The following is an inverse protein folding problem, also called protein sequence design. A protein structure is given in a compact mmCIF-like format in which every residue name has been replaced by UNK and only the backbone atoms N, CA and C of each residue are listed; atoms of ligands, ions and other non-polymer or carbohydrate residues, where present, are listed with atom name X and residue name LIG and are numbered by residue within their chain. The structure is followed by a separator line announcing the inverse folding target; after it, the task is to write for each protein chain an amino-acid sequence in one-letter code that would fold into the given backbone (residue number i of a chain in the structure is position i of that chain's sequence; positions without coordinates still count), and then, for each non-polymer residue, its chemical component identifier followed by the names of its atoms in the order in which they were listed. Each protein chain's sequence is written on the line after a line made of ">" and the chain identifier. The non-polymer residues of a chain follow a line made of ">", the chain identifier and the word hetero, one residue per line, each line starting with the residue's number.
data_IF_740523744817
#
_entry.id   IF_740523744817
#
_cell.length_a   1.000
_cell.length_b   1.000
_cell.length_c   1.000
_cell.angle_alpha   90.00
_cell.angle_beta   90.00
_cell.angle_gamma   90.00
#
_symmetry.space_group_name_H-M   'P 1'
#
loop_
_entity.id
_entity.type
_entity.pdbx_description
1 polymer ?
#
# COMPACT_ATOMS: atom_id res chain seq x y z
N UNK A 1 11.63 -26.50 25.18
CA UNK A 1 10.50 -25.73 25.54
C UNK A 1 10.44 -24.88 26.30
N UNK A 2 10.09 -23.84 26.10
CA UNK A 2 9.86 -22.30 27.07
C UNK A 2 8.47 -22.57 27.76
N UNK A 3 8.62 -22.42 28.88
CA UNK A 3 7.13 -22.31 29.89
C UNK A 3 7.43 -20.75 30.14
N UNK A 4 5.69 -20.02 29.98
CA UNK A 4 5.35 -19.19 30.04
C UNK A 4 4.54 -19.65 32.03
N UNK A 5 5.32 -18.65 32.77
CA UNK A 5 4.35 -18.57 33.55
C UNK A 5 4.29 -17.04 34.12
N UNK A 6 3.37 -16.76 34.83
CA UNK A 6 2.63 -15.60 35.37
C UNK A 6 3.16 -15.17 36.85
N UNK A 7 3.75 -14.17 36.68
CA UNK A 7 4.47 -14.07 38.39
C UNK A 7 3.83 -13.25 39.51
N UNK A 8 2.10 -12.84 38.71
CA UNK A 8 1.21 -12.51 39.51
C UNK A 8 0.29 -13.39 40.14
N UNK A 9 0.44 -14.65 39.22
CA UNK A 9 -0.82 -15.58 39.94
C UNK A 9 -0.25 -17.37 39.21
N UNK A 10 -0.33 -18.59 40.10
CA UNK A 10 -0.16 -19.78 39.44
C UNK A 10 -0.20 -20.15 38.19
N UNK A 11 -0.74 -19.28 37.55
CA UNK A 11 -0.60 -19.96 35.73
C UNK A 11 0.37 -19.89 34.95
N UNK A 12 0.35 -21.09 34.20
CA UNK A 12 1.42 -21.53 33.49
C UNK A 12 1.20 -22.18 31.95
N UNK A 13 2.18 -21.83 31.16
CA UNK A 13 1.56 -22.56 29.67
C UNK A 13 2.62 -22.22 29.16
N UNK A 14 3.08 -23.50 27.90
CA UNK A 14 4.02 -23.89 27.15
C UNK A 14 3.93 -22.81 25.47
N UNK A 15 2.95 -22.24 25.96
CA UNK A 15 2.62 -21.25 24.32
C UNK A 15 2.09 -19.76 25.16
N UNK A 16 3.50 -18.94 24.31
CA UNK A 16 3.00 -17.36 24.10
C UNK A 16 1.60 -16.93 24.37
N UNK A 17 1.05 -17.39 23.03
CA UNK A 17 -0.38 -16.96 22.61
C UNK A 17 -1.38 -16.90 24.04
N UNK A 18 -1.34 -17.92 24.83
CA UNK A 18 -2.15 -18.27 26.35
C UNK A 18 -1.93 -17.73 27.28
N UNK A 19 -0.46 -17.53 27.20
CA UNK A 19 0.00 -16.28 28.51
C UNK A 19 -0.12 -14.88 28.18
N UNK A 20 -0.12 -14.43 26.92
CA UNK A 20 -0.59 -13.35 26.60
C UNK A 20 -2.43 -13.13 26.92
N UNK A 21 -2.65 -14.02 26.32
CA UNK A 21 -4.17 -14.45 26.76
C UNK A 21 -5.11 -14.02 28.29
N UNK A 22 -4.17 -14.77 29.04
CA UNK A 22 -3.97 -14.93 30.18
C UNK A 22 -4.35 -13.48 30.99
N UNK A 23 -2.97 -12.86 30.62
CA UNK A 23 -2.76 -11.77 31.30
C UNK A 23 -3.47 -10.70 30.83
N UNK A 24 -4.10 -10.32 29.66
CA UNK A 24 -5.71 -9.72 29.39
C UNK A 24 -6.91 -10.72 29.76
N UNK A 25 -7.13 -11.23 30.29
CA UNK A 25 -8.10 -11.81 31.30
C UNK A 25 -8.93 -11.33 32.19
N UNK A 26 -10.29 -10.60 31.95
CA UNK A 26 -10.60 -9.72 32.83
C UNK A 26 -10.48 -10.44 34.72
N UNK A 27 -10.88 -11.41 34.71
CA UNK A 27 -10.51 -12.33 35.97
C UNK A 27 -8.91 -11.94 36.60
N UNK A 28 -8.02 -11.74 35.59
CA UNK A 28 -7.01 -11.89 35.87
C UNK A 28 -6.12 -10.38 36.00
N UNK A 29 -6.80 -9.37 35.09
CA UNK A 29 -6.87 -8.25 35.72
C UNK A 29 -7.35 -7.53 37.12
N UNK A 30 -8.47 -7.72 37.15
CA UNK A 30 -9.53 -7.63 38.43
C UNK A 30 -8.81 -8.09 39.23
N UNK A 31 -7.78 -9.19 39.67
CA UNK A 31 -7.33 -9.85 40.55
C UNK A 31 -6.10 -9.14 41.20
N UNK A 32 -5.32 -8.49 40.30
CA UNK A 32 -4.10 -7.77 40.20
C UNK A 32 -3.26 -6.33 39.69
N UNK A 33 -4.51 -5.24 39.76
CA UNK A 33 -4.76 -4.46 39.24
C UNK A 33 -3.99 -3.96 37.69
N UNK A 34 -4.08 -4.27 36.48
CA UNK A 34 -3.57 -4.43 35.49
C UNK A 34 -4.23 -3.59 34.59
N UNK A 35 -4.58 -2.27 35.24
CA UNK A 35 -5.68 -1.62 34.61
C UNK A 35 -5.33 -1.01 33.27
N UNK A 36 -3.97 0.02 33.10
CA UNK A 36 -3.23 0.58 32.38
C UNK A 36 -2.38 0.00 31.05
N UNK A 37 -3.18 -1.54 30.93
CA UNK A 37 -2.98 -2.30 29.80
C UNK A 37 -4.00 -2.76 29.15
N UNK A 38 -5.23 -2.28 29.29
CA UNK A 38 -6.62 -2.78 28.94
C UNK A 38 -6.24 -1.89 27.55
N UNK A 39 -6.26 -2.32 26.10
CA UNK A 39 -6.79 -2.28 24.80
C UNK A 39 -7.71 -3.24 24.53
N UNK A 40 -8.93 -2.35 24.69
CA UNK A 40 -10.22 -3.35 24.49
C UNK A 40 -10.22 -2.81 22.77
N UNK A 41 -10.49 -3.66 21.74
CA UNK A 41 -10.88 -3.82 20.40
C UNK A 41 -12.66 -3.61 20.60
N UNK A 42 -13.22 -2.38 20.13
CA UNK A 42 -14.41 -1.86 19.95
C UNK A 42 -15.01 -2.06 18.46
N UNK A 43 -16.31 -2.56 18.70
CA UNK A 43 -17.06 -2.17 17.40
C UNK A 43 -18.04 -0.63 17.49
N UNK A 44 -17.90 -0.12 16.08
CA UNK A 44 -18.44 1.70 15.88
C UNK A 44 -20.17 0.92 15.99
N UNK A 45 -20.05 0.01 15.49
CA UNK A 45 -21.76 -0.52 14.97
C UNK A 45 -22.72 -0.57 15.72
N UNK A 46 -22.26 -1.50 16.99
CA UNK A 46 -22.63 -1.59 18.06
C UNK A 46 -21.71 -1.95 19.58
N UNK A 47 -22.53 -1.48 20.79
CA UNK A 47 -21.77 -1.53 21.89
C UNK A 47 -20.68 -2.72 22.30
N UNK A 48 -20.53 -4.05 21.00
CA UNK A 48 -19.70 -5.07 21.37
C UNK A 48 -18.20 -4.78 21.71
N UNK A 49 -17.52 -5.10 22.64
CA UNK A 49 -15.64 -4.86 22.83
C UNK A 49 -15.09 -6.04 23.53
N UNK A 50 -14.16 -6.42 23.22
CA UNK A 50 -13.42 -7.55 23.65
C UNK A 50 -12.28 -7.25 23.47
N UNK A 51 -11.16 -7.99 24.67
CA UNK A 51 -9.70 -7.87 24.19
C UNK A 51 -8.98 -8.77 23.56
N UNK A 52 -9.95 -9.67 22.68
CA UNK A 52 -9.76 -10.46 21.77
C UNK A 52 -9.51 -10.07 20.14
N UNK A 53 -8.62 -9.65 19.59
CA UNK A 53 -8.34 -9.25 17.68
C UNK A 53 -9.61 -10.64 17.05
N UNK A 54 -9.30 -11.78 17.61
CA UNK A 54 -9.75 -12.88 16.75
C UNK A 54 -11.10 -12.96 16.92
N UNK A 55 -11.72 -12.78 18.05
CA UNK A 55 -13.16 -12.31 18.33
C UNK A 55 -13.83 -11.00 17.54
N UNK A 56 -12.76 -9.80 17.60
CA UNK A 56 -12.92 -8.39 17.35
C UNK A 56 -13.52 -8.81 15.53
N UNK A 57 -12.44 -9.55 15.03
CA UNK A 57 -12.56 -9.51 13.51
C UNK A 57 -13.56 -10.40 13.18
N UNK A 58 -13.80 -11.94 13.90
CA UNK A 58 -15.20 -12.52 13.47
C UNK A 58 -16.25 -11.86 14.22
N UNK A 59 -16.77 -10.98 14.51
CA UNK A 59 -17.93 -10.25 15.03
C UNK A 59 -17.99 -9.11 13.58
N UNK A 60 -16.52 -8.56 13.56
CA UNK A 60 -17.01 -7.59 12.07
C UNK A 60 -17.53 -8.26 11.03
N UNK A 61 -17.06 -9.11 10.65
CA UNK A 61 -17.47 -10.24 9.59
C UNK A 61 -19.18 -10.29 9.67
N UNK A 62 -19.14 -10.96 11.15
CA UNK A 62 -20.90 -10.62 11.38
C UNK A 62 -21.21 -10.09 10.82
N UNK A 63 -20.75 -8.20 11.06
CA UNK A 63 -21.56 -7.04 10.38
C UNK A 63 -21.50 -7.00 9.20
N UNK A 64 -20.45 -7.36 8.37
CA UNK A 64 -20.22 -7.71 6.83
C UNK A 64 -21.64 -8.63 6.42
N UNK A 65 -21.63 -10.03 6.75
CA UNK A 65 -22.50 -10.45 6.23
C UNK A 65 -23.69 -10.48 6.58
N UNK A 66 -24.40 -9.54 7.35
CA UNK A 66 -25.74 -8.79 7.53
C UNK A 66 -25.97 -7.36 6.93
N UNK A 67 -24.86 -6.97 6.35
CA UNK A 67 -25.41 -5.85 5.41
C UNK A 67 -26.14 -6.87 4.71
N UNK A 68 -27.31 -6.39 4.33
CA UNK A 68 -28.61 -6.47 3.60
C UNK A 68 -27.92 -5.92 1.98
N UNK A 69 -27.97 -6.72 1.04
CA UNK A 69 -27.18 -6.80 -0.42
C UNK A 69 -28.35 -5.69 -1.02
N UNK A 70 -29.62 -5.15 -0.72
CA UNK A 70 -30.75 -4.48 -0.61
C UNK A 70 -30.89 -2.69 -0.38
N UNK A 71 -29.43 -2.52 0.19
CA UNK A 71 -29.57 -0.94 0.43
C UNK A 71 -28.59 -0.21 -0.43
N UNK A 72 -29.10 0.60 -1.88
CA UNK A 72 -28.33 1.42 -2.83
C UNK A 72 -27.99 2.72 -1.28
N UNK A 73 -26.65 2.22 -1.19
CA UNK A 73 -25.78 3.46 -0.07
C UNK A 73 -25.46 4.24 -1.31
N UNK A 74 -25.56 4.97 -0.97
CA UNK A 74 -25.25 6.31 -1.83
C UNK A 74 -23.78 6.81 -2.09
N UNK A 75 -23.17 7.36 -3.25
CA UNK A 75 -21.85 7.20 -3.61
C UNK A 75 -21.29 8.04 -2.41
N UNK A 76 -21.46 8.71 -2.12
CA UNK A 76 -20.96 10.01 -0.68
C UNK A 76 -20.81 9.22 0.67
N UNK A 77 -21.81 8.29 0.72
CA UNK A 77 -21.82 7.05 2.21
C UNK A 77 -20.56 5.84 1.98
N UNK A 78 -20.61 5.56 0.89
CA UNK A 78 -19.08 4.60 0.21
C UNK A 78 -18.26 5.42 0.28
N UNK A 79 -17.79 6.14 -0.01
CA UNK A 79 -16.87 7.55 -0.56
C UNK A 79 -16.01 8.42 0.86
N UNK A 80 -17.01 8.13 2.01
CA UNK A 80 -16.90 8.89 3.27
C UNK A 80 -16.82 7.72 4.06
N UNK A 81 -17.76 6.33 3.97
CA UNK A 81 -16.70 5.36 4.58
C UNK A 81 -15.33 5.21 4.33
N UNK A 82 -14.82 4.85 3.07
CA UNK A 82 -13.54 5.01 2.58
C UNK A 82 -12.90 5.80 3.26
N UNK A 83 -13.11 6.80 2.81
CA UNK A 83 -11.93 8.47 3.43
C UNK A 83 -11.92 7.84 4.88
N UNK A 84 -12.68 7.36 5.91
CA UNK A 84 -13.12 6.69 7.50
C UNK A 84 -11.63 6.15 7.58
N UNK A 85 -11.81 5.39 6.76
CA UNK A 85 -11.31 3.56 6.86
C UNK A 85 -9.56 4.24 6.26
N UNK A 86 -9.33 4.67 5.11
CA UNK A 86 -8.12 5.54 5.06
C UNK A 86 -7.71 6.63 6.45
N UNK A 87 -8.18 7.23 6.78
CA UNK A 87 -7.74 8.35 8.12
C UNK A 87 -7.05 6.96 9.22
N UNK A 88 -8.34 6.03 9.74
CA UNK A 88 -7.91 5.22 10.70
C UNK A 88 -6.67 4.52 10.41
N UNK A 89 -6.36 4.15 9.22
CA UNK A 89 -4.86 3.97 8.81
C UNK A 89 -3.83 4.49 8.94
N UNK A 90 -3.81 5.92 8.87
CA UNK A 90 -2.98 6.55 8.62
C UNK A 90 -3.20 7.10 10.23
N UNK A 91 -3.99 6.79 10.89
CA UNK A 91 -3.54 7.14 12.63
C UNK A 91 -3.25 5.77 13.40
N UNK A 92 -3.52 4.68 12.74
CA UNK A 92 -2.32 3.26 13.30
C UNK A 92 -1.25 3.61 12.82
N UNK A 93 -0.65 3.84 11.75
CA UNK A 93 0.75 4.36 11.13
C UNK A 93 1.24 5.24 11.93
N UNK A 94 0.21 6.14 12.95
CA UNK A 94 0.73 7.37 13.40
C UNK A 94 1.34 6.74 14.73
N UNK A 95 0.34 6.08 15.15
CA UNK A 95 0.62 5.37 16.29
C UNK A 95 1.85 4.44 17.03
N UNK A 96 1.83 3.73 15.87
CA UNK A 96 2.85 3.28 15.16
C UNK A 96 4.42 3.77 15.70
N UNK A 97 4.43 4.70 14.84
CA UNK A 97 5.38 5.63 15.00
C UNK A 97 5.79 6.37 15.98
N UNK A 98 4.80 6.61 16.84
CA UNK A 98 4.94 7.55 18.14
C UNK A 98 5.26 5.94 19.07
N UNK A 99 4.61 4.54 18.83
CA UNK A 99 5.07 3.63 19.63
C UNK A 99 6.62 3.11 19.66
N UNK A 100 6.82 3.29 18.14
CA UNK A 100 8.59 3.14 17.56
C UNK A 100 9.34 4.05 18.27
N UNK A 101 8.98 5.42 18.19
CA UNK A 101 9.72 6.27 18.79
C UNK A 101 9.81 6.31 20.44
N UNK A 102 9.14 5.96 21.12
CA UNK A 102 9.19 5.35 22.59
C UNK A 102 9.69 4.07 23.14
N UNK A 103 10.00 3.44 21.97
CA UNK A 103 10.73 1.95 22.25
C UNK A 103 12.52 2.20 22.27
N UNK A 104 13.03 3.38 21.13
CA UNK A 104 14.60 3.73 20.84
C UNK A 104 15.43 4.39 22.44
N UNK A 105 15.21 3.38 23.01
CA UNK A 105 16.68 3.19 23.96
C UNK A 105 17.16 2.30 23.42
N UNK A 106 18.65 1.98 22.72
CA UNK A 106 19.63 1.00 22.70
C UNK A 106 19.71 0.45 21.09
N UNK A 107 20.69 1.62 20.29
CA UNK A 107 21.29 0.58 19.42
C UNK A 107 20.68 -0.42 17.98
N UNK A 108 19.71 0.63 17.17
CA UNK A 108 19.23 0.13 16.19
C UNK A 108 18.87 1.41 15.24
N UNK A 109 20.42 2.85 14.91
CA UNK A 109 19.86 3.81 14.50
C UNK A 109 20.62 3.32 12.95
N UNK A 110 21.50 3.23 12.85
CA UNK A 110 23.13 3.41 12.01
C UNK A 110 22.57 3.05 10.68
N UNK A 111 21.76 2.03 10.32
CA UNK A 111 21.70 1.40 8.73
C UNK A 111 20.74 2.51 7.78
N UNK A 112 19.38 2.67 8.44
CA UNK A 112 18.39 3.68 7.58
C UNK A 112 19.00 5.25 7.06
N UNK A 113 19.77 5.48 8.30
CA UNK A 113 19.73 7.05 8.46
C UNK A 113 21.17 7.42 7.33
N UNK A 114 22.17 6.48 7.61
CA UNK A 114 22.79 6.14 6.54
C UNK A 114 23.03 6.11 5.40
N UNK A 115 21.88 5.28 4.55
CA UNK A 115 21.38 5.28 3.63
C UNK A 115 20.99 6.16 2.93
N UNK A 116 19.96 7.40 3.84
CA UNK A 116 18.79 8.23 3.48
C UNK A 116 20.15 9.36 2.97
N UNK A 117 20.88 9.64 3.93
CA UNK A 117 22.28 10.21 3.82
C UNK A 117 22.92 10.46 2.89
N UNK A 118 23.36 9.21 2.30
CA UNK A 118 23.69 9.09 1.20
C UNK A 118 22.98 9.49 -0.25
N UNK A 119 22.02 9.41 -0.10
CA UNK A 119 20.90 9.66 -0.97
C UNK A 119 20.78 11.24 -1.21
N UNK A 120 20.87 11.58 0.33
CA UNK A 120 20.60 13.16 0.09
C UNK A 120 22.08 14.21 -0.37
N UNK A 121 22.89 13.31 -0.04
CA UNK A 121 24.52 14.05 -0.26
C UNK A 121 25.07 13.94 -1.65
N UNK A 122 24.65 12.52 -2.26
CA UNK A 122 24.79 12.26 -3.92
C UNK A 122 24.35 12.12 -4.80
N UNK A 123 23.13 12.37 -4.49
CA UNK A 123 21.95 12.51 -5.57
C UNK A 123 20.97 13.60 -5.52
N UNK A 124 21.19 14.32 -6.48
CA UNK A 124 20.26 15.64 -6.58
C UNK A 124 19.90 16.00 -7.88
N UNK A 125 18.59 15.15 -8.37
CA UNK A 125 17.93 15.47 -9.38
C UNK A 125 17.24 16.43 -9.50
N UNK A 126 17.52 17.05 -10.55
CA UNK A 126 16.66 18.21 -11.29
C UNK A 126 15.35 18.32 -11.60
N UNK A 127 14.32 17.01 -11.10
CA UNK A 127 12.86 16.29 -11.34
C UNK A 127 12.77 15.69 -10.68
N UNK A 128 11.72 15.49 -9.92
CA UNK A 128 10.74 14.31 -9.57
C UNK A 128 9.87 13.92 -10.03
N UNK A 129 9.04 12.78 -9.27
CA UNK A 129 8.24 11.84 -9.91
C UNK A 129 6.94 12.50 -10.49
N UNK A 130 6.90 13.68 -9.41
CA UNK A 130 5.35 14.81 -10.22
C UNK A 130 5.43 15.20 -11.74
N UNK A 131 6.62 15.89 -11.50
CA UNK A 131 7.00 16.54 -12.36
C UNK A 131 6.81 15.72 -14.04
N UNK A 132 7.59 14.68 -13.87
CA UNK A 132 7.72 13.69 -14.82
C UNK A 132 6.43 12.97 -15.29
N UNK A 133 5.09 12.53 -13.97
CA UNK A 133 3.99 12.10 -14.52
C UNK A 133 3.08 13.20 -14.76
N UNK A 134 3.47 14.43 -14.92
CA UNK A 134 2.57 15.45 -14.96
C UNK A 134 2.47 15.55 -16.60
N UNK A 135 3.82 15.21 -17.01
CA UNK A 135 3.79 15.42 -18.71
C UNK A 135 2.79 14.65 -19.50
N UNK A 136 2.23 15.03 -20.67
CA UNK A 136 1.55 14.34 -21.51
C UNK A 136 2.06 13.06 -21.67
N UNK A 137 1.29 12.11 -21.62
CA UNK A 137 1.38 11.03 -22.34
C UNK A 137 1.43 11.20 -23.91
N UNK A 138 2.58 10.53 -24.57
CA UNK A 138 3.02 10.89 -26.15
C UNK A 138 2.11 9.54 -26.54
N UNK A 139 1.91 9.76 -28.36
CA UNK A 139 0.71 8.64 -28.72
C UNK A 139 1.57 7.55 -28.68
N UNK A 140 3.29 7.06 -28.73
CA UNK A 140 3.76 6.52 -28.90
C UNK A 140 3.57 5.11 -27.64
N UNK A 141 3.81 6.19 -26.03
CA UNK A 141 3.37 5.06 -25.13
C UNK A 141 1.97 4.99 -24.99
N UNK A 142 0.99 5.69 -25.98
CA UNK A 142 0.00 4.61 -25.54
C UNK A 142 -0.58 3.63 -26.56
N UNK A 143 0.02 3.90 -27.75
CA UNK A 143 0.12 2.76 -28.41
C UNK A 143 0.59 1.47 -27.91
N UNK A 144 1.93 1.43 -26.99
CA UNK A 144 2.63 0.50 -26.73
C UNK A 144 1.65 -0.06 -25.65
N UNK A 145 1.22 0.73 -24.70
CA UNK A 145 0.74 0.18 -23.31
C UNK A 145 -0.66 -0.34 -23.95
N UNK A 146 -1.37 0.24 -24.97
CA UNK A 146 -2.78 -0.78 -25.04
C UNK A 146 -2.16 -1.87 -25.98
N UNK A 147 -1.30 -1.85 -26.41
CA UNK A 147 -0.52 -3.17 -27.80
C UNK A 147 -0.36 -4.56 -26.92
N UNK A 148 0.58 -4.02 -26.16
CA UNK A 148 1.27 -5.19 -25.09
C UNK A 148 0.26 -5.43 -23.76
N UNK A 149 1.25 -6.75 -23.10
CA UNK A 149 0.16 -7.31 -21.93
C UNK A 149 1.04 -6.09 -20.80
N UNK A 150 -0.58 -6.03 -19.83
CA UNK A 150 -0.27 -4.71 -19.12
C UNK A 150 0.90 -4.42 -18.04
N UNK A 151 1.58 -5.88 -17.55
CA UNK A 151 2.65 -5.69 -17.11
C UNK A 151 4.16 -5.02 -18.01
N UNK A 152 4.24 -5.02 -19.33
CA UNK A 152 4.98 -4.95 -19.98
C UNK A 152 4.50 -3.40 -20.45
N UNK A 153 3.54 -3.15 -20.83
CA UNK A 153 3.14 -1.88 -21.04
C UNK A 153 3.32 -0.72 -20.02
N UNK A 154 3.13 -1.16 -18.34
CA UNK A 154 3.56 -0.53 -17.32
C UNK A 154 5.15 -0.43 -17.15
N UNK A 155 6.01 -1.31 -17.35
CA UNK A 155 6.77 -1.51 -17.06
C UNK A 155 7.59 -0.26 -17.97
N UNK A 156 7.01 -0.42 -19.53
CA UNK A 156 7.94 0.23 -20.53
C UNK A 156 7.95 1.84 -20.08
N UNK A 157 6.91 2.19 -19.46
CA UNK A 157 6.13 3.58 -19.05
C UNK A 157 7.19 4.13 -18.23
N UNK A 158 7.18 3.35 -16.95
CA UNK A 158 8.05 2.94 -16.14
C UNK A 158 9.39 3.78 -16.53
N UNK A 159 9.93 2.17 -17.18
CA UNK A 159 11.46 2.57 -17.29
C UNK A 159 11.76 3.87 -18.38
N UNK A 160 11.01 4.29 -19.19
CA UNK A 160 10.99 5.23 -20.47
C UNK A 160 11.04 7.04 -19.10
N UNK A 161 10.61 7.03 -18.36
CA UNK A 161 10.26 8.21 -17.83
C UNK A 161 11.37 8.13 -16.73
N UNK A 162 11.21 7.22 -15.61
CA UNK A 162 11.69 7.10 -14.42
C UNK A 162 13.01 6.64 -14.26
N UNK A 163 13.22 5.65 -14.77
CA UNK A 163 14.66 4.95 -14.75
C UNK A 163 15.81 5.10 -15.86
N UNK A 164 15.61 5.08 -17.34
CA UNK A 164 16.45 4.85 -18.36
C UNK A 164 16.82 6.21 -18.50
N UNK A 165 18.16 6.20 -19.30
CA UNK A 165 19.07 7.24 -19.63
C UNK A 165 18.71 8.74 -18.21
N UNK A 166 19.37 7.86 -17.14
CA UNK A 166 19.35 8.71 -16.33
C UNK A 166 20.62 8.41 -15.59
N UNK A 167 21.72 9.46 -15.12
CA UNK A 167 23.01 9.15 -14.84
C UNK A 167 22.96 8.99 -13.03
N UNK A 168 23.46 8.75 -12.45
CA UNK A 168 23.59 7.96 -10.86
C UNK A 168 22.99 9.02 -9.97
N UNK A 169 23.82 10.36 -10.10
CA UNK A 169 22.98 11.45 -9.42
C UNK A 169 21.90 12.18 -9.41
N UNK A 170 20.86 12.00 -11.21
CA UNK A 170 19.98 12.55 -11.52
C UNK A 170 19.18 11.26 -11.80
N UNK A 171 19.43 10.39 -10.86
CA UNK A 171 17.93 9.28 -10.12
C UNK A 171 16.79 10.03 -9.41
N UNK A 172 15.49 9.74 -9.49
CA UNK A 172 14.33 10.18 -8.92
C UNK A 172 13.44 9.01 -8.12
N UNK A 173 14.49 7.85 -8.56
CA UNK A 173 13.98 6.61 -7.91
C UNK A 173 15.12 5.73 -7.52
N UNK A 174 14.88 5.21 -6.30
CA UNK A 174 16.29 4.51 -5.89
C UNK A 174 16.17 3.01 -4.82
N UNK A 175 16.33 2.26 -5.18
CA UNK A 175 16.26 0.82 -4.73
C UNK A 175 17.64 1.08 -3.34
N UNK A 176 16.88 0.69 -2.63
CA UNK A 176 18.16 0.72 -1.18
C UNK A 176 18.29 -0.90 -0.76
N UNK A 177 17.23 -1.79 -0.60
CA UNK A 177 17.10 -2.66 0.31
C UNK A 177 16.62 -3.78 -0.99
N UNK A 178 16.66 -4.59 -1.59
CA UNK A 178 15.63 -5.76 -2.83
C UNK A 178 15.15 -6.50 -2.29
N UNK A 179 15.56 -7.08 -1.27
CA UNK A 179 14.45 -7.78 -0.23
C UNK A 179 13.41 -7.74 0.50
N UNK A 180 13.85 -5.97 1.02
CA UNK A 180 12.85 -5.51 1.55
C UNK A 180 11.70 -4.58 0.31
N UNK A 181 12.19 -4.66 -0.78
CA UNK A 181 11.49 -3.86 -2.08
C UNK A 181 11.01 -2.14 -0.61
N UNK A 182 12.89 -2.25 -0.32
CA UNK A 182 12.83 -0.82 0.07
C UNK A 182 13.03 0.76 -0.97
N UNK A 183 12.36 1.67 -1.24
CA UNK A 183 12.77 2.31 -2.53
C UNK A 183 12.69 3.95 -1.57
N UNK A 184 13.37 4.87 -2.24
CA UNK A 184 12.83 6.05 -2.25
C UNK A 184 12.83 6.85 -3.41
N UNK A 185 11.50 8.13 -3.33
CA UNK A 185 11.82 8.66 -4.52
C UNK A 185 11.46 10.19 -3.83
N UNK A 186 12.17 11.28 -5.34
CA UNK A 186 12.33 12.29 -5.30
C UNK A 186 10.50 13.33 -5.38
N UNK A 187 10.39 13.45 -4.11
CA UNK A 187 8.93 14.60 -4.55
C UNK A 187 8.64 15.38 -4.92
N UNK A 188 7.81 16.35 -5.14
CA UNK A 188 7.81 17.75 -5.18
C UNK A 188 7.91 18.74 -4.34
N UNK A 189 8.39 18.37 -3.15
CA UNK A 189 8.87 18.82 -2.31
C UNK A 189 9.94 18.94 -2.28
N UNK A 190 10.99 18.79 -2.80
CA UNK A 190 12.41 18.59 -3.54
C UNK A 190 12.79 17.68 -2.08
N UNK A 191 12.06 16.92 -1.71
CA UNK A 191 12.44 15.82 -0.98
C UNK A 191 12.02 14.40 -1.54
N UNK A 192 13.38 13.48 -0.79
CA UNK A 192 13.70 11.91 -0.64
C UNK A 192 12.48 11.17 0.49
N UNK A 193 11.63 10.91 -0.30
CA UNK A 193 10.89 10.09 0.47
C UNK A 193 10.79 8.29 0.35
N UNK A 194 10.94 7.47 1.78
CA UNK A 194 10.55 6.42 1.47
C UNK A 194 8.95 5.61 1.01
N UNK A 195 9.41 5.08 0.27
CA UNK A 195 7.83 3.84 -0.07
C UNK A 195 8.35 2.74 -0.65
N UNK A 196 8.23 2.28 0.60
CA UNK A 196 8.04 0.25 1.07
C UNK A 196 6.90 -0.04 -0.10
N UNK A 197 7.29 -0.77 -0.89
CA UNK A 197 6.61 -1.68 -2.31
C UNK A 197 6.47 -0.90 -3.61
N UNK A 198 6.77 0.58 -3.62
CA UNK A 198 6.35 1.69 -4.42
C UNK A 198 4.84 1.42 -4.02
N UNK A 199 4.38 1.40 -3.11
CA UNK A 199 2.76 1.23 -3.07
C UNK A 199 2.12 2.61 -3.61
N UNK A 200 3.00 3.75 -3.03
CA UNK A 200 2.78 5.19 -3.23
C UNK A 200 2.93 5.55 -4.68
N UNK A 201 4.23 5.25 -5.14
CA UNK A 201 4.46 5.28 -6.87
C UNK A 201 3.65 5.01 -7.52
N UNK A 202 3.51 3.73 -7.36
CA UNK A 202 2.25 2.88 -8.16
C UNK A 202 1.12 3.17 -8.18
N UNK A 203 0.57 3.88 -7.14
CA UNK A 203 -0.89 4.67 -7.11
C UNK A 203 -0.18 5.71 -8.14
N UNK A 204 0.48 6.75 -7.91
CA UNK A 204 0.50 8.17 -8.44
C UNK A 204 0.40 6.92 -10.54
N UNK A 205 1.15 6.44 -10.91
CA UNK A 205 1.22 5.97 -11.90
C UNK A 205 -0.29 5.08 -12.54
N UNK A 206 -0.68 4.63 -11.32
CA UNK A 206 -2.23 4.11 -11.95
C UNK A 206 -3.10 4.91 -12.23
N UNK A 207 -3.34 6.00 -11.70
CA UNK A 207 -4.01 7.46 -11.46
C UNK A 207 -3.53 7.83 -13.43
N UNK A 208 -2.82 7.74 -13.43
CA UNK A 208 -2.13 8.38 -14.66
C UNK A 208 -2.30 7.40 -16.15
N UNK A 209 -2.07 5.87 -15.52
CA UNK A 209 -2.74 5.20 -16.91
C UNK A 209 -4.03 4.87 -17.06
N UNK A 210 -4.84 4.91 -15.93
CA UNK A 210 -6.40 4.66 -15.84
C UNK A 210 -7.13 5.16 -16.85
N UNK A 211 -6.44 6.47 -17.04
CA UNK A 211 -6.88 7.68 -17.97
C UNK A 211 -7.09 7.24 -19.30
N UNK A 212 -5.80 6.18 -19.66
CA UNK A 212 -6.32 5.34 -21.07
C UNK A 212 -7.68 4.85 -21.68
N UNK A 213 -7.85 4.07 -20.08
CA UNK A 213 -8.76 3.03 -20.38
C UNK A 213 -10.35 3.46 -20.41
N UNK A 214 -10.39 4.69 -19.37
CA UNK A 214 -11.34 5.06 -18.99
C UNK A 214 -12.15 6.04 -19.67
N UNK A 215 -11.62 6.45 -21.35
CA UNK A 215 -12.18 7.52 -22.40
C UNK A 215 -13.72 6.84 -23.12
N UNK A 216 -14.19 7.89 -22.66
CA UNK A 216 -15.27 7.96 -23.44
C UNK A 216 -15.52 7.18 -25.27
N UNK A 217 -16.31 5.88 -24.84
CA UNK A 217 -16.62 5.42 -26.60
C UNK A 217 -17.89 5.70 -27.18
N UNK A 218 -17.12 6.85 -28.61
CA UNK A 218 -18.34 7.16 -29.14
C UNK A 218 -19.00 6.01 -29.72
N UNK A 219 -20.12 6.08 -30.16
CA UNK A 219 -20.71 5.03 -30.80
C UNK A 219 -21.34 5.85 -32.26
N UNK A 220 -20.82 5.47 -33.18
CA UNK A 220 -21.01 5.73 -34.59
C UNK A 220 -21.71 5.05 -35.48
N UNK A 221 -23.24 5.12 -35.62
CA UNK A 221 -24.25 4.57 -36.21
C UNK A 221 -24.31 4.26 -37.90
N UNK A 222 -23.30 4.80 -38.37
CA UNK A 222 -23.38 4.90 -39.97
C UNK A 222 -22.73 3.85 -40.64
N UNK A 223 -21.27 3.68 -40.07
CA UNK A 223 -20.31 2.86 -40.46
C UNK A 223 -19.87 1.86 -40.06
N UNK A 224 -20.29 1.09 -39.07
CA UNK A 224 -19.72 1.02 -37.69
C UNK A 224 -20.13 -1.10 -37.95
N UNK A 225 -19.23 -2.08 -37.39
CA UNK A 225 -19.54 -3.72 -37.58
C UNK A 225 -19.75 -3.44 -35.66
N UNK A 226 -20.83 -4.14 -35.65
CA UNK A 226 -20.96 -4.93 -33.53
C UNK A 226 -19.78 -5.26 -33.02
N UNK A 227 -19.29 -6.66 -34.00
CA UNK A 227 -18.39 -7.20 -33.65
C UNK A 227 -17.26 -6.41 -33.23
N UNK A 228 -17.03 -5.13 -34.10
CA UNK A 228 -15.55 -4.67 -34.02
C UNK A 228 -14.95 -3.52 -32.54
N UNK A 229 -16.93 -3.16 -32.28
CA UNK A 229 -17.34 -2.17 -31.64
C UNK A 229 -17.20 -3.33 -30.15
N UNK A 230 -17.64 -4.55 -29.65
CA UNK A 230 -17.35 -5.16 -28.52
C UNK A 230 -15.99 -5.40 -28.50
N UNK A 231 -15.43 -6.08 -29.64
CA UNK A 231 -13.88 -6.23 -29.27
C UNK A 231 -13.14 -4.79 -28.67
N UNK A 232 -13.69 -3.99 -29.12
CA UNK A 232 -12.87 -2.57 -29.02
C UNK A 232 -13.14 -2.53 -27.19
N UNK A 233 -14.63 -2.43 -26.55
CA UNK A 233 -14.83 -2.34 -25.39
C UNK A 233 -14.61 -2.86 -24.53
N UNK A 234 -14.06 -4.85 -25.12
CA UNK A 234 -13.40 -5.79 -24.32
C UNK A 234 -12.11 -5.21 -24.10
N UNK A 235 -11.48 -4.62 -25.06
CA UNK A 235 -10.00 -4.88 -25.15
C UNK A 235 -10.08 -3.49 -23.60
N UNK A 236 -10.40 -2.15 -23.52
CA UNK A 236 -10.19 -1.31 -22.43
C UNK A 236 -11.01 -2.13 -21.04
N UNK A 237 -11.79 -2.64 -21.02
CA UNK A 237 -12.04 -3.52 -20.15
C UNK A 237 -10.41 -4.32 -19.60
N UNK A 238 -10.46 -5.05 -20.41
CA UNK A 238 -8.97 -5.88 -20.36
C UNK A 238 -7.80 -5.51 -19.93
N UNK A 239 -7.40 -4.32 -20.52
CA UNK A 239 -6.32 -2.97 -20.21
C UNK A 239 -6.56 -2.49 -18.50
N UNK A 240 -7.99 -1.94 -18.11
CA UNK A 240 -8.21 -1.33 -17.26
C UNK A 240 -7.98 -2.78 -15.86
N UNK A 241 -8.60 -3.92 -16.29
CA UNK A 241 -8.27 -5.17 -15.28
C UNK A 241 -6.79 -5.26 -15.23
N UNK A 242 -6.12 -5.08 -16.14
CA UNK A 242 -4.74 -5.70 -16.28
C UNK A 242 -4.05 -4.58 -15.48
N UNK A 243 -4.24 -3.32 -15.90
CA UNK A 243 -3.39 -2.14 -15.14
C UNK A 243 -4.03 -2.45 -13.20
N UNK A 244 -4.84 -2.66 -12.93
CA UNK A 244 -5.77 -2.96 -11.42
C UNK A 244 -4.53 -3.90 -10.65
N UNK A 245 -4.34 -5.55 -11.97
CA UNK A 245 -4.04 -6.58 -11.08
C UNK A 245 -2.66 -6.25 -10.95
N UNK A 246 -1.34 -5.68 -11.98
CA UNK A 246 -0.13 -5.17 -12.09
C UNK A 246 0.10 -3.78 -11.24
N UNK A 247 -0.83 -3.21 -10.68
CA UNK A 247 -0.43 -1.82 -10.07
C UNK A 247 -0.61 -1.83 -8.63
N UNK A 248 -1.80 -2.81 -8.21
CA UNK A 248 -2.38 -2.54 -6.84
C UNK A 248 -2.41 -4.53 -6.20
N UNK A 249 -2.86 -4.86 -6.96
CA UNK A 249 -3.34 -6.37 -6.36
C UNK A 249 -1.57 -7.65 -6.28
N UNK A 250 -1.52 -7.48 -7.58
CA UNK A 250 0.01 -8.22 -7.55
C UNK A 250 0.99 -7.55 -8.22
N UNK A 251 2.11 -6.66 -7.58
CA UNK A 251 3.08 -6.28 -8.40
C UNK A 251 4.31 -6.63 -8.05
N UNK A 252 4.35 -7.98 -7.61
CA UNK A 252 5.54 -8.73 -7.39
C UNK A 252 6.33 -8.80 -8.78
N UNK A 253 5.65 -9.04 -9.68
CA UNK A 253 6.03 -9.59 -10.94
C UNK A 253 6.73 -7.81 -11.86
N UNK A 254 5.92 -6.94 -11.19
CA UNK A 254 6.55 -5.54 -11.91
C UNK A 254 7.73 -4.99 -11.28
N UNK A 255 7.56 -4.79 -9.69
CA UNK A 255 8.83 -4.94 -8.70
C UNK A 255 10.05 -5.72 -8.93
N UNK A 256 9.91 -6.80 -9.58
CA UNK A 256 11.52 -7.56 -10.17
C UNK A 256 11.93 -7.06 -11.36
N UNK A 257 11.00 -6.64 -12.08
CA UNK A 257 11.60 -5.85 -13.53
C UNK A 257 11.84 -4.68 -12.70
N UNK A 258 11.52 -3.90 -12.32
CA UNK A 258 11.93 -2.79 -11.49
C UNK A 258 13.32 -2.33 -11.16
N UNK A 259 13.38 -3.60 -9.92
CA UNK A 259 14.58 -3.89 -9.48
C UNK A 259 16.12 -4.55 -10.32
N UNK A 260 15.53 -4.65 -11.72
CA UNK A 260 16.94 -4.53 -12.36
C UNK A 260 17.24 -3.72 -13.11
N UNK A 261 16.67 -2.42 -12.87
CA UNK A 261 17.12 -1.57 -13.13
C UNK A 261 17.28 -0.39 -12.17
N UNK A 262 16.71 -0.24 -11.10
CA UNK A 262 17.01 0.71 -10.28
C UNK A 262 18.18 0.69 -8.95
N UNK A 263 18.20 -0.50 -9.11
CA UNK A 263 19.79 -0.89 -7.75
C UNK A 263 20.94 0.48 -8.11
N UNK A 264 21.01 0.81 -6.85
CA UNK A 264 22.29 1.64 -6.63
C UNK A 264 23.15 0.34 -6.21
N UNK A 265 24.57 0.34 -6.78
CA UNK A 265 25.16 -0.46 -6.10
C UNK A 265 25.69 0.24 -4.78
N UNK A 266 25.77 -0.69 -3.76
CA UNK A 266 26.38 -0.74 -2.65
C UNK A 266 27.99 -0.59 -2.42
#
# INVERSE_FOLDING_TARGET
>A
MVEYSCKKCNYRTTYKSHYERHCLSKKHIKNNNYQDKLSYYKCYQCKYKTTRKDCYENHIKKHINNYNTNKNISFEEFKNFQFEMMERLDEKDQKIIELVNKSNTTNITNNNQTVYNYIVNNIKPTTNIHSELEKPLTDEEIQYITANPALDGVYFFINNRFLKDRSNDEKILVCCDVARNKYYYFGKDDKWHLDMKLKYFFKQVYNKLSNIYIKHIEFNTSEYDKKKFLDKVQKQVDGYNGLNKTLKDKPIKLLHKINKDTIIIK
#
